data_IF_425602697941
#
_entry.id   IF_425602697941
#
_cell.length_a   1.000
_cell.length_b   1.000
_cell.length_c   1.000
_cell.angle_alpha   90.00
_cell.angle_beta   90.00
_cell.angle_gamma   90.00
#
_symmetry.space_group_name_H-M   'P 1'
#
loop_
_entity.id
_entity.type
_entity.pdbx_description
1 polymer ?
#
# COMPACT_ATOMS: atom_id res chain seq x y z
N UNK A 1 7.91 -13.32 41.89
CA UNK A 1 6.01 -13.08 41.30
C UNK A 1 6.10 -11.65 39.95
N UNK A 2 7.38 -11.58 39.40
CA UNK A 2 7.53 -10.72 38.23
C UNK A 2 7.90 -10.99 37.14
N UNK A 3 7.98 -12.09 36.82
CA UNK A 3 8.85 -12.91 35.49
C UNK A 3 7.59 -12.67 34.01
N UNK A 4 7.06 -12.16 34.15
CA UNK A 4 5.85 -12.03 33.08
C UNK A 4 4.93 -10.65 32.98
N UNK A 5 5.31 -9.60 32.79
CA UNK A 5 4.65 -8.76 32.30
C UNK A 5 4.83 -7.97 30.96
N UNK A 6 5.87 -8.34 30.28
CA UNK A 6 6.65 -7.22 29.13
C UNK A 6 7.51 -8.36 28.32
N UNK A 7 6.91 -9.35 27.92
CA UNK A 7 7.58 -10.16 26.44
C UNK A 7 5.89 -10.77 25.66
N UNK A 8 5.72 -9.97 25.48
CA UNK A 8 5.04 -10.69 23.94
C UNK A 8 5.47 -10.14 23.25
N UNK A 9 6.79 -10.85 22.88
CA UNK A 9 7.35 -11.17 21.30
C UNK A 9 5.93 -11.97 20.74
N UNK A 10 5.70 -10.90 19.74
CA UNK A 10 4.28 -11.43 19.07
C UNK A 10 4.69 -13.13 18.23
N UNK A 11 4.49 -14.39 19.05
CA UNK A 11 4.66 -15.43 18.84
C UNK A 11 3.73 -16.34 17.07
N UNK A 12 3.74 -15.32 16.54
CA UNK A 12 2.88 -15.67 15.34
C UNK A 12 4.19 -16.11 14.35
N UNK A 13 3.31 -17.46 13.62
CA UNK A 13 4.52 -18.02 12.94
C UNK A 13 4.19 -16.98 11.77
N UNK A 14 5.26 -16.52 11.10
CA UNK A 14 4.99 -15.67 9.77
C UNK A 14 4.76 -16.55 8.70
N UNK A 15 3.49 -16.09 7.84
CA UNK A 15 3.03 -16.53 7.19
C UNK A 15 4.29 -16.79 6.04
N UNK A 16 3.92 -18.19 4.84
CA UNK A 16 4.77 -18.38 4.10
C UNK A 16 4.54 -17.53 2.79
N UNK A 17 3.18 -17.11 2.71
CA UNK A 17 2.63 -16.56 1.39
C UNK A 17 1.43 -15.68 2.28
N UNK A 18 1.72 -14.07 1.16
CA UNK A 18 0.67 -13.34 1.55
C UNK A 18 -0.43 -12.83 0.41
N UNK A 19 -2.00 -12.78 0.28
CA UNK A 19 -2.28 -12.35 -0.74
C UNK A 19 -2.32 -10.99 -0.31
N UNK A 20 -1.87 -9.96 -1.22
CA UNK A 20 -2.43 -8.34 -1.58
C UNK A 20 -3.94 -8.37 -2.38
N UNK A 21 -4.89 -7.26 -1.37
CA UNK A 21 -5.64 -6.62 -1.99
C UNK A 21 -5.61 -5.57 -2.57
N UNK A 22 -6.97 -5.02 -3.50
CA UNK A 22 -6.80 -3.68 -3.69
C UNK A 22 -6.68 -2.65 -2.46
N UNK A 23 -5.90 -1.15 -2.64
CA UNK A 23 -6.51 -0.51 -0.97
C UNK A 23 -7.55 0.51 -2.00
N UNK A 24 -7.66 0.35 -3.25
CA UNK A 24 -8.69 1.20 -3.62
C UNK A 24 -10.09 0.61 -5.07
N UNK A 25 -11.02 1.14 -4.83
CA UNK A 25 -11.97 0.66 -5.72
C UNK A 25 -11.51 1.62 -7.25
N UNK A 26 -11.28 0.65 -8.02
CA UNK A 26 -10.74 1.25 -9.49
C UNK A 26 -10.41 0.53 -10.78
N UNK A 27 -9.66 1.10 -11.58
CA UNK A 27 -9.23 0.23 -12.51
C UNK A 27 -7.75 -0.01 -12.17
N UNK A 28 -7.32 -1.58 -12.11
CA UNK A 28 -5.76 -2.40 -12.18
C UNK A 28 -5.31 -1.83 -13.47
N UNK A 29 -4.05 -1.66 -13.11
CA UNK A 29 -2.95 -1.21 -14.48
C UNK A 29 -1.70 -1.68 -14.04
N UNK A 30 -1.22 -1.83 -15.11
CA UNK A 30 0.36 -2.91 -14.73
C UNK A 30 0.93 -1.64 -14.42
N UNK A 31 2.01 -1.74 -13.41
CA UNK A 31 3.32 -0.78 -12.98
C UNK A 31 3.62 -0.18 -13.82
N UNK A 32 4.18 -1.15 -14.96
CA UNK A 32 4.92 -0.42 -16.02
C UNK A 32 4.06 0.40 -17.38
N UNK A 33 3.23 1.04 -16.93
CA UNK A 33 1.84 1.48 -17.46
C UNK A 33 2.00 2.91 -16.26
N UNK A 34 2.30 3.21 -15.65
CA UNK A 34 2.76 4.09 -14.74
C UNK A 34 3.11 5.65 -15.17
N UNK A 35 2.83 6.85 -15.56
CA UNK A 35 3.70 7.47 -16.27
C UNK A 35 4.53 8.44 -15.22
N UNK A 36 5.38 7.43 -14.34
CA UNK A 36 6.50 7.91 -13.41
C UNK A 36 7.63 6.88 -13.96
N UNK A 37 8.39 7.42 -14.40
CA UNK A 37 10.11 6.19 -14.15
C UNK A 37 10.19 6.01 -12.82
N UNK A 38 10.10 6.40 -11.52
CA UNK A 38 10.77 5.66 -10.32
C UNK A 38 9.57 4.45 -10.14
N UNK A 39 8.42 4.40 -10.57
CA UNK A 39 7.42 3.08 -10.90
C UNK A 39 7.53 2.54 -11.62
N UNK A 40 7.34 2.97 -12.92
CA UNK A 40 7.43 1.87 -14.71
C UNK A 40 8.81 1.14 -14.13
N UNK A 41 9.70 1.88 -14.33
CA UNK A 41 10.75 1.17 -14.20
C UNK A 41 11.15 -0.01 -13.04
N UNK A 42 10.23 0.15 -12.28
CA UNK A 42 10.32 -0.43 -10.93
C UNK A 42 11.96 -0.72 -9.97
N UNK A 43 11.86 1.18 -9.99
CA UNK A 43 13.19 1.49 -9.14
C UNK A 43 12.80 1.64 -7.44
N UNK A 44 11.73 1.41 -7.56
CA UNK A 44 11.08 1.72 -6.37
C UNK A 44 10.82 0.29 -5.24
N UNK A 45 10.66 -0.62 -6.72
CA UNK A 45 10.00 -1.95 -6.05
C UNK A 45 9.05 -2.48 -7.13
N UNK A 46 8.73 -3.90 -7.70
CA UNK A 46 7.83 -3.96 -7.69
C UNK A 46 6.48 -4.32 -7.43
N UNK A 47 5.64 -4.46 -8.09
CA UNK A 47 4.12 -4.07 -7.73
C UNK A 47 2.63 -3.81 -9.13
N UNK A 48 1.90 -3.21 -8.60
CA UNK A 48 0.89 -2.99 -9.45
C UNK A 48 -0.01 -1.96 -9.07
N UNK A 49 -0.86 -0.74 -9.89
CA UNK A 49 -1.55 0.28 -9.90
C UNK A 49 -2.91 0.04 -9.95
N UNK A 50 -3.44 1.14 -9.52
CA UNK A 50 -5.24 1.24 -9.77
C UNK A 50 -5.44 2.79 -9.86
N UNK A 51 -5.93 2.93 -10.57
CA UNK A 51 -6.57 4.18 -11.07
C UNK A 51 -7.76 4.15 -9.87
N UNK A 52 -7.96 4.83 -9.13
CA UNK A 52 -8.89 5.39 -7.62
C UNK A 52 -10.03 5.69 -8.66
N UNK A 53 -11.57 5.15 -8.28
CA UNK A 53 -12.84 5.46 -8.56
C UNK A 53 -13.16 6.44 -7.61
N UNK A 54 -12.73 6.22 -5.77
CA UNK A 54 -12.83 7.20 -5.16
C UNK A 54 -11.85 7.18 -4.08
N UNK A 55 -11.90 8.14 -3.57
CA UNK A 55 -10.82 9.02 -2.56
C UNK A 55 -10.28 8.13 -1.26
N UNK A 56 -11.45 7.18 -0.98
CA UNK A 56 -11.25 6.38 0.31
C UNK A 56 -10.09 5.12 0.26
N UNK A 57 -8.99 4.84 0.56
CA UNK A 57 -8.09 4.17 0.78
C UNK A 57 -8.04 3.68 1.90
N UNK A 58 -7.62 1.61 1.46
CA UNK A 58 -7.40 1.30 2.44
C UNK A 58 -6.32 -0.01 2.88
N UNK A 59 -6.44 -0.52 3.97
CA UNK A 59 -5.06 -1.28 4.10
C UNK A 59 -4.95 -2.74 3.20
N UNK A 60 -4.70 -2.99 2.02
CA UNK A 60 -4.71 -3.66 1.24
C UNK A 60 -4.00 -5.82 2.16
N UNK A 61 -3.96 -5.03 3.32
CA UNK A 61 -3.36 -6.33 3.98
C UNK A 61 -3.16 -6.03 5.67
N UNK A 62 -2.91 -7.49 6.21
CA UNK A 62 -2.86 -7.46 7.53
C UNK A 62 -1.49 -6.96 8.35
N UNK A 63 -1.09 -6.04 8.66
CA UNK A 63 0.55 -5.43 9.06
C UNK A 63 0.52 -4.68 9.90
N UNK A 64 1.41 -3.45 9.91
CA UNK A 64 1.78 -2.64 10.76
C UNK A 64 1.95 -1.27 9.81
N UNK A 65 2.00 -0.14 10.36
CA UNK A 65 2.66 0.98 9.63
C UNK A 65 2.99 0.65 10.20
N UNK A 66 4.28 1.39 9.38
CA UNK A 66 5.85 1.38 9.91
C UNK A 66 6.06 2.81 9.21
N UNK A 67 5.54 3.61 8.33
CA UNK A 67 5.90 5.04 7.86
C UNK A 67 4.66 5.60 7.15
N UNK A 68 4.12 6.46 7.42
CA UNK A 68 2.92 7.69 7.17
C UNK A 68 4.02 9.13 6.96
N UNK A 69 3.66 9.18 5.65
CA UNK A 69 4.91 10.52 5.08
C UNK A 69 4.23 11.55 5.67
N UNK A 70 4.66 12.99 6.01
CA UNK A 70 4.72 13.70 6.35
C UNK A 70 3.61 14.65 5.71
N UNK A 71 3.19 14.31 4.22
CA UNK A 71 2.26 15.28 3.59
C UNK A 71 0.92 13.90 3.59
N UNK A 72 1.12 13.10 4.31
CA UNK A 72 -0.13 11.85 4.47
C UNK A 72 -0.39 11.39 3.05
N UNK A 73 0.47 11.74 1.83
CA UNK A 73 -0.13 11.21 0.33
C UNK A 73 0.16 9.33 0.13
N UNK A 74 1.12 9.18 0.98
CA UNK A 74 1.89 7.63 1.26
C UNK A 74 2.05 7.08 2.37
N UNK A 75 1.67 5.56 2.64
CA UNK A 75 1.97 4.68 3.74
C UNK A 75 2.12 3.99 3.36
N UNK A 76 3.55 3.65 4.22
CA UNK A 76 4.09 1.95 4.45
C UNK A 76 3.58 1.06 5.18
N UNK A 77 3.32 -0.51 4.94
CA UNK A 77 2.96 -0.88 6.22
C UNK A 77 3.77 -2.39 6.37
N UNK A 78 4.17 -2.91 7.11
CA UNK A 78 5.61 -4.09 7.02
C UNK A 78 3.94 -5.48 7.26
N UNK A 79 3.95 -6.22 6.49
CA UNK A 79 3.05 -7.23 6.69
C UNK A 79 3.23 -8.48 7.50
N UNK A 80 2.61 -9.73 6.96
CA UNK A 80 3.17 -10.27 8.57
C UNK A 80 4.02 -11.12 8.07
N UNK A 81 4.40 -11.80 6.97
CA UNK A 81 5.94 -12.24 6.39
C UNK A 81 6.76 -11.33 6.59
N UNK A 82 6.82 -9.62 6.54
CA UNK A 82 7.72 -9.36 6.72
C UNK A 82 7.99 -7.95 5.59
N UNK A 83 7.42 -8.11 4.48
CA UNK A 83 7.55 -7.54 2.98
C UNK A 83 6.58 -6.37 3.43
N UNK A 84 7.57 -5.00 2.86
CA UNK A 84 7.36 -3.76 3.29
C UNK A 84 6.91 -3.18 2.06
N UNK A 85 5.12 -3.22 2.38
CA UNK A 85 4.55 -2.31 1.31
C UNK A 85 4.00 -0.81 1.43
N UNK A 86 4.11 -0.31 -0.17
CA UNK A 86 4.11 1.28 -0.34
C UNK A 86 2.58 1.15 -0.91
N UNK A 87 2.15 2.29 -0.23
CA UNK A 87 0.51 2.76 -1.06
C UNK A 87 1.35 4.10 -0.93
N UNK A 88 1.02 4.91 -2.29
CA UNK A 88 1.52 5.85 -2.98
C UNK A 88 -0.18 6.92 -4.01
N UNK A 89 -0.28 7.78 -3.26
CA UNK A 89 -1.24 7.92 -3.76
C UNK A 89 -1.58 9.27 -4.42
N UNK A 90 -1.60 8.95 -6.38
CA UNK A 90 -1.59 9.95 -6.87
C UNK A 90 -0.44 10.09 -7.34
N UNK A 91 0.60 10.90 -8.23
CA UNK A 91 1.77 11.61 -8.62
C UNK A 91 1.97 12.49 -8.36
N UNK A 92 3.13 12.97 -7.92
CA UNK A 92 3.93 14.39 -7.62
C UNK A 92 3.22 14.40 -6.38
N UNK A 93 2.32 14.17 -5.76
CA UNK A 93 1.31 14.64 -4.39
C UNK A 93 2.10 15.22 -3.79
N UNK A 94 3.63 14.25 -3.41
CA UNK A 94 4.09 15.29 -2.05
C UNK A 94 4.26 16.41 -2.25
N UNK A 95 4.05 17.44 -3.37
CA UNK A 95 4.16 18.59 -3.72
C UNK A 95 3.04 19.51 -3.31
N UNK A 96 2.10 18.82 -2.89
CA UNK A 96 0.37 19.26 -2.47
C UNK A 96 0.42 19.66 -0.82
N UNK A 97 1.77 19.39 -0.21
CA UNK A 97 1.61 19.75 0.86
C UNK A 97 0.66 19.33 1.59
N UNK A 98 0.39 17.77 1.64
CA UNK A 98 -1.06 17.62 2.40
C UNK A 98 -2.08 18.01 1.76
N UNK A 99 -2.19 19.08 1.24
CA UNK A 99 -3.50 19.34 1.03
C UNK A 99 -4.49 18.18 0.34
N UNK A 100 -6.13 18.28 1.05
CA UNK A 100 -6.25 17.32 0.44
C UNK A 100 -6.45 15.95 0.57
N UNK A 101 -5.72 16.02 1.58
CA UNK A 101 -5.00 14.24 2.08
C UNK A 101 -5.61 14.47 3.73
N UNK A 102 -6.70 13.75 4.48
CA UNK A 102 -6.44 12.88 5.65
C UNK A 102 -6.02 11.85 5.73
N UNK A 103 -5.17 11.36 7.45
CA UNK A 103 -4.72 10.23 7.45
C UNK A 103 -5.34 9.26 8.88
N UNK A 104 -6.11 8.57 8.66
CA UNK A 104 -6.53 7.79 9.68
C UNK A 104 -6.04 6.61 10.42
N UNK A 105 -4.51 7.07 10.10
CA UNK A 105 -3.45 5.46 10.95
C UNK A 105 -2.32 6.73 11.44
N UNK A 106 -1.58 6.34 11.81
CA UNK A 106 -0.11 6.85 12.37
C UNK A 106 0.94 5.43 12.53
N UNK A 107 1.95 5.67 12.15
CA UNK A 107 3.03 5.16 12.52
C UNK A 107 2.99 4.29 14.09
N UNK A 108 3.02 2.96 13.47
CA UNK A 108 3.32 1.79 14.91
C UNK A 108 1.72 1.13 15.17
N UNK A 109 0.90 1.47 14.46
CA UNK A 109 -0.57 0.92 14.35
C UNK A 109 -0.66 0.08 13.56
N UNK A 110 -1.46 -1.18 14.71
CA UNK A 110 -1.99 -2.42 13.56
C UNK A 110 -3.13 -2.27 12.83
N UNK A 111 -2.94 -2.80 11.74
CA UNK A 111 -3.87 -2.60 10.90
C UNK A 111 -4.77 -3.99 9.77
N UNK A 112 -5.97 -4.22 9.27
CA UNK A 112 -6.09 -5.87 9.21
C UNK A 112 -6.66 -4.82 7.40
N UNK A 113 -6.64 -5.91 6.90
CA UNK A 113 -6.89 -5.71 5.42
C UNK A 113 -8.34 -5.22 5.40
N UNK A 114 -9.11 -3.72 4.38
CA UNK A 114 -9.86 -2.93 4.74
C UNK A 114 -10.52 -1.63 5.57
N UNK A 115 -9.18 -2.13 6.39
CA UNK A 115 -9.31 -0.90 7.41
C UNK A 115 -8.89 0.36 6.94
N UNK A 116 -9.41 1.33 6.93
CA UNK A 116 -8.92 2.98 6.65
C UNK A 116 -7.81 3.66 6.65
N UNK A 117 -7.00 4.03 5.51
CA UNK A 117 -5.64 4.25 6.09
C UNK A 117 -5.85 5.34 5.85
N UNK A 118 -6.40 5.93 4.65
CA UNK A 118 -6.41 7.95 4.55
C UNK A 118 -7.70 7.77 3.63
N UNK A 119 -7.98 9.02 3.28
CA UNK A 119 -9.08 10.16 2.61
C UNK A 119 -8.28 10.81 1.98
N UNK A 120 -8.45 10.94 0.48
CA UNK A 120 -7.97 11.91 -0.31
C UNK A 120 -9.48 12.83 -1.31
N UNK A 121 -8.83 13.67 -1.62
CA UNK A 121 -9.90 15.04 -2.53
C UNK A 121 -9.06 14.63 -4.29
N UNK A 122 -9.58 13.42 -4.59
CA UNK A 122 -9.27 13.18 -6.27
C UNK A 122 -9.28 14.31 -6.97
N UNK A 123 -10.90 15.02 -7.31
CA UNK A 123 -10.93 16.26 -7.45
C UNK A 123 -9.72 17.22 -7.75
N UNK A 124 -9.27 17.31 -6.71
CA UNK A 124 -7.87 18.80 -6.04
C UNK A 124 -6.84 17.83 -6.70
N UNK A 125 -6.30 16.81 -6.47
CA UNK A 125 -4.97 15.77 -6.68
C UNK A 125 -4.99 15.82 -8.85
N UNK A 126 -6.38 15.61 -9.49
CA UNK A 126 -6.38 16.08 -10.65
C UNK A 126 -5.96 17.45 -11.10
N UNK A 127 -6.34 18.31 -10.38
CA UNK A 127 -5.53 19.99 -10.78
C UNK A 127 -4.58 20.36 -10.21
N UNK A 128 -4.04 19.67 -9.23
CA UNK A 128 -2.55 19.78 -8.62
C UNK A 128 -1.46 18.93 -8.87
N UNK A 129 -1.64 17.72 -9.02
CA UNK A 129 -0.63 16.49 -9.67
C UNK A 129 -1.02 15.95 -10.65
N UNK A 130 0.21 15.49 -11.36
CA UNK A 130 0.42 14.83 -12.30
C UNK A 130 -0.55 13.72 -12.93
N UNK A 131 -1.10 12.73 -11.93
CA UNK A 131 -2.00 11.77 -11.90
C UNK A 131 -2.55 11.57 -10.29
N UNK A 132 -3.85 10.93 -10.73
CA UNK A 132 -4.42 10.12 -9.80
C UNK A 132 -4.28 8.81 -9.22
N UNK A 133 -3.61 8.02 -10.65
CA UNK A 133 -2.99 6.83 -10.10
C UNK A 133 -2.38 5.93 -8.81
N UNK A 134 -2.36 5.55 -8.10
CA UNK A 134 -1.91 5.00 -7.01
C UNK A 134 -1.31 3.46 -7.57
N UNK A 135 0.22 3.94 -7.29
CA UNK A 135 1.09 2.48 -7.38
C UNK A 135 0.64 2.08 -5.73
N UNK A 136 1.32 0.69 -6.23
CA UNK A 136 1.44 -0.13 -4.64
C UNK A 136 2.57 -1.30 -4.78
N UNK A 137 3.62 -0.97 -4.35
CA UNK A 137 5.10 -1.91 -4.59
C UNK A 137 5.67 -2.24 -3.15
N UNK A 138 6.73 -3.63 -3.36
CA UNK A 138 7.29 -4.16 -2.42
C UNK A 138 8.76 -3.14 -2.51
N UNK A 139 8.57 -2.77 -1.67
CA UNK A 139 10.19 -2.15 -1.39
C UNK A 139 11.17 -2.75 -1.37
N UNK A 140 11.31 -4.12 -0.55
CA UNK A 140 12.16 -5.00 -0.29
C UNK A 140 12.04 -6.46 -1.06
N UNK A 141 11.82 -6.07 -2.16
CA UNK A 141 11.27 -7.23 -2.93
C UNK A 141 12.52 -8.03 -3.83
N UNK A 142 13.54 -7.82 -3.45
CA UNK A 142 15.17 -8.63 -3.55
C UNK A 142 14.91 -9.42 -2.65
N UNK A 143 14.42 -9.36 -1.24
CA UNK A 143 14.11 -10.62 -0.24
C UNK A 143 13.10 -11.31 -0.57
N UNK A 144 12.05 -11.07 -1.59
CA UNK A 144 10.90 -12.06 -1.86
C UNK A 144 10.92 -12.80 -3.17
N UNK A 145 10.35 -14.08 -3.54
CA UNK A 145 10.18 -14.63 -4.53
C UNK A 145 9.26 -13.61 -5.80
N UNK A 146 9.64 -13.81 -6.95
CA UNK A 146 8.72 -13.16 -8.14
C UNK A 146 7.04 -12.98 -7.70
N UNK A 147 6.30 -12.01 -7.55
CA UNK A 147 5.40 -11.88 -7.70
C UNK A 147 4.71 -12.57 -8.78
N UNK A 148 3.21 -13.01 -7.55
CA UNK A 148 2.27 -14.01 -8.57
C UNK A 148 0.90 -12.81 -8.60
N UNK A 149 0.50 -12.19 -9.84
CA UNK A 149 -0.65 -11.37 -10.17
C UNK A 149 -1.77 -11.82 -10.53
N UNK A 150 -2.58 -11.86 -9.91
CA UNK A 150 -4.22 -12.34 -10.06
C UNK A 150 -5.06 -11.84 -11.91
N UNK A 151 -4.17 -10.86 -12.05
CA UNK A 151 -4.95 -10.50 -13.52
C UNK A 151 -6.03 -9.71 -13.45
N UNK A 152 -6.79 -9.35 -12.27
CA UNK A 152 -7.96 -8.61 -12.38
C UNK A 152 -7.71 -7.27 -13.34
N UNK A 153 -8.77 -6.66 -13.33
CA UNK A 153 -8.74 -5.22 -14.36
C UNK A 153 -9.32 -4.28 -13.68
N UNK A 154 -10.63 -4.79 -12.63
CA UNK A 154 -11.46 -4.13 -12.33
C UNK A 154 -11.13 -4.22 -10.47
N UNK A 155 -11.29 -3.34 -9.93
CA UNK A 155 -10.70 -3.92 -8.36
C UNK A 155 -11.88 -3.21 -7.36
N UNK A 156 -12.10 -3.76 -6.11
CA UNK A 156 -12.83 -3.56 -5.08
C UNK A 156 -11.99 -3.28 -3.65
N UNK A 157 -11.68 -2.01 -3.48
CA UNK A 157 -10.97 -2.46 -2.26
C UNK A 157 -10.98 -3.33 -0.72
N UNK A 158 -9.86 -3.60 -0.53
CA UNK A 158 -9.73 -4.76 0.80
C UNK A 158 -10.74 -5.93 0.01
N UNK A 159 -10.93 -6.44 -1.22
CA UNK A 159 -11.74 -7.41 -1.46
C UNK A 159 -11.29 -8.46 -2.84
N UNK A 160 -10.74 -7.18 -3.92
CA UNK A 160 -10.10 -8.27 -4.73
C UNK A 160 -8.68 -8.48 -4.46
N UNK A 161 -8.11 -9.61 -4.99
CA UNK A 161 -6.96 -10.20 -5.04
C UNK A 161 -5.89 -9.43 -5.92
N UNK A 162 -5.10 -8.83 -5.76
CA UNK A 162 -4.43 -8.33 -7.09
C UNK A 162 -2.76 -8.89 -6.88
N UNK A 163 -2.41 -9.27 -6.00
CA UNK A 163 -1.01 -10.21 -6.18
C UNK A 163 -0.78 -11.07 -4.96
N UNK A 164 0.07 -11.95 -5.43
CA UNK A 164 0.40 -12.80 -4.24
C UNK A 164 1.83 -12.70 -3.96
N UNK A 165 2.54 -12.47 -2.55
CA UNK A 165 3.85 -12.09 -1.95
C UNK A 165 4.52 -13.55 -1.37
N UNK A 166 5.84 -13.66 -1.50
CA UNK A 166 6.46 -14.99 -0.64
C UNK A 166 7.96 -14.59 -0.27
N UNK A 167 8.22 -14.51 1.10
CA UNK A 167 9.22 -13.74 1.35
C UNK A 167 10.25 -15.27 1.19
N UNK A 168 11.64 -15.11 0.92
CA UNK A 168 12.47 -16.06 1.11
C UNK A 168 13.33 -16.52 2.25
#
# INVERSE_FOLDING_TARGET
MLKKLFGLGDSRKKPAEEVIFSPADGAVMDLASVPDPVFSQKMMGDGIAVEPANGEIVSPVEGEVIQLFHTKHAVGIRTLSGAELLIHVGLDTVNMNGEGFEAHVKEGDKVKTGDLLLTCRLDLIKEKASSTVIPMVIMNGDAAEPLQFAGANEAKKGQTELFTIKMK
#
